data_IF_317740724033
#
_entry.id   IF_317740724033
#
_cell.length_a   1.000
_cell.length_b   1.000
_cell.length_c   1.000
_cell.angle_alpha   90.00
_cell.angle_beta   90.00
_cell.angle_gamma   90.00
#
_symmetry.space_group_name_H-M   'P 1'
#
loop_
_entity.id
_entity.type
_entity.pdbx_description
1 polymer ?
#
# COMPACT_ATOMS: atom_id res chain seq x y z
N UNK A 1 42.13 -74.37 29.77
CA UNK A 1 43.01 -74.42 30.88
C UNK A 1 42.65 -73.29 31.46
N UNK A 2 42.09 -73.29 33.22
CA UNK A 2 42.46 -72.42 33.86
C UNK A 2 43.90 -72.47 34.70
N UNK A 3 44.24 -71.58 35.46
CA UNK A 3 43.47 -71.53 36.89
C UNK A 3 43.88 -69.78 37.63
N UNK A 4 42.56 -69.63 38.57
CA UNK A 4 42.77 -68.93 39.76
C UNK A 4 43.79 -68.19 39.86
N UNK A 5 43.65 -66.72 40.97
CA UNK A 5 42.92 -66.26 42.04
C UNK A 5 42.63 -65.22 42.29
N UNK A 6 41.56 -65.01 42.30
CA UNK A 6 40.80 -64.39 44.24
C UNK A 6 41.33 -62.84 44.36
N UNK A 7 40.67 -61.67 44.47
CA UNK A 7 39.99 -60.71 45.68
C UNK A 7 40.49 -60.90 46.80
N UNK A 8 40.33 -59.38 47.47
CA UNK A 8 38.83 -58.80 47.98
C UNK A 8 39.10 -57.35 48.21
N UNK A 9 37.22 -57.36 48.01
CA UNK A 9 36.59 -56.25 48.86
C UNK A 9 36.81 -55.07 49.46
N UNK A 10 36.19 -54.29 49.03
CA UNK A 10 35.91 -53.39 50.52
C UNK A 10 34.54 -52.21 50.39
N UNK A 11 33.59 -52.25 51.02
CA UNK A 11 32.66 -51.05 50.89
C UNK A 11 32.24 -49.96 50.60
N UNK A 12 31.26 -49.38 50.09
CA UNK A 12 30.04 -49.27 50.59
C UNK A 12 29.77 -48.19 51.02
N UNK A 13 28.85 -46.92 50.59
CA UNK A 13 27.92 -46.09 51.23
C UNK A 13 27.17 -45.15 50.16
N UNK A 14 26.09 -45.65 50.33
CA UNK A 14 24.74 -45.05 49.97
C UNK A 14 24.70 -43.51 50.57
N UNK A 15 24.01 -42.46 50.17
CA UNK A 15 23.15 -41.10 50.05
C UNK A 15 22.94 -40.69 50.07
N UNK A 16 21.56 -41.60 50.75
CA UNK A 16 20.03 -41.03 50.90
C UNK A 16 19.72 -39.65 50.32
N UNK A 17 18.19 -39.58 49.06
CA UNK A 17 17.48 -38.63 48.96
C UNK A 17 16.81 -38.44 50.32
N UNK A 18 16.10 -36.98 50.05
CA UNK A 18 15.32 -36.83 51.27
C UNK A 18 13.92 -36.44 49.73
N UNK A 19 12.48 -36.99 50.29
CA UNK A 19 11.22 -36.74 50.44
C UNK A 19 10.78 -36.43 51.72
N UNK A 20 9.48 -36.02 51.51
CA UNK A 20 8.65 -34.36 51.64
C UNK A 20 8.38 -34.57 53.19
N UNK A 21 8.13 -33.30 53.57
CA UNK A 21 7.14 -33.23 55.26
C UNK A 21 6.00 -32.09 54.90
N UNK A 22 4.69 -32.38 54.94
CA UNK A 22 3.54 -31.69 54.74
C UNK A 22 4.36 -30.73 56.65
N UNK A 23 3.21 -29.75 56.55
CA UNK A 23 2.56 -29.03 57.61
C UNK A 23 1.75 -28.48 57.12
N UNK A 24 0.45 -28.01 57.62
CA UNK A 24 -1.00 -27.65 57.55
C UNK A 24 -1.23 -26.54 58.21
N UNK A 25 -2.36 -26.01 58.04
CA UNK A 25 -3.46 -25.20 58.74
C UNK A 25 -3.43 -23.59 58.60
N UNK A 26 -4.55 -22.60 58.04
CA UNK A 26 -4.91 -21.60 58.08
C UNK A 26 -5.86 -21.36 57.06
N UNK A 27 -7.20 -22.10 57.79
CA UNK A 27 -8.99 -21.45 57.12
C UNK A 27 -8.39 -19.51 57.24
N UNK A 28 -9.20 -18.78 56.96
CA UNK A 28 -10.60 -18.74 56.43
C UNK A 28 -11.17 -17.33 55.73
N UNK A 29 -12.27 -16.92 54.90
CA UNK A 29 -13.07 -16.52 54.34
C UNK A 29 -13.24 -16.04 53.47
N UNK A 30 -14.35 -17.24 53.38
CA UNK A 30 -15.62 -16.05 52.27
C UNK A 30 -15.56 -15.23 51.93
N UNK A 31 -16.10 -14.65 50.50
CA UNK A 31 -17.31 -14.38 50.15
C UNK A 31 -17.23 -14.29 48.39
N UNK A 32 -18.78 -14.55 48.16
CA UNK A 32 -19.41 -14.88 46.76
C UNK A 32 -19.01 -13.68 46.08
N UNK A 33 -19.30 -14.37 44.46
CA UNK A 33 -19.55 -12.99 43.56
C UNK A 33 -20.79 -12.86 43.51
N UNK A 34 -21.43 -11.73 43.03
CA UNK A 34 -22.40 -11.24 43.10
C UNK A 34 -23.02 -10.67 41.76
N UNK A 35 -24.32 -11.37 41.14
CA UNK A 35 -24.20 -11.25 39.57
C UNK A 35 -24.54 -9.68 39.34
N UNK A 36 -24.34 -9.18 38.45
CA UNK A 36 -24.80 -8.00 37.88
C UNK A 36 -25.35 -8.05 36.57
N UNK A 37 -26.95 -7.96 36.72
CA UNK A 37 -28.46 -7.58 35.82
C UNK A 37 -27.87 -7.74 34.12
N UNK A 38 -28.52 -8.53 33.72
CA UNK A 38 -28.82 -8.36 32.05
C UNK A 38 -29.64 -7.24 32.33
N UNK A 39 -29.33 -6.15 31.52
CA UNK A 39 -30.17 -5.42 31.27
C UNK A 39 -30.65 -5.40 29.81
N UNK A 40 -31.66 -5.96 29.13
CA UNK A 40 -32.07 -6.19 28.04
C UNK A 40 -31.63 -4.66 27.05
N UNK A 41 -31.29 -5.18 25.50
CA UNK A 41 -31.23 -4.54 24.78
C UNK A 41 -33.22 -4.15 24.11
N UNK A 42 -33.30 -2.55 23.64
CA UNK A 42 -34.78 -2.62 23.61
C UNK A 42 -33.86 -2.07 21.84
N UNK A 43 -34.44 -3.06 20.94
CA UNK A 43 -34.14 -3.30 19.50
C UNK A 43 -35.70 -2.05 19.08
N UNK A 44 -34.85 -1.22 18.25
CA UNK A 44 -35.49 -0.22 17.75
C UNK A 44 -35.51 -0.97 16.17
N UNK A 45 -36.55 -1.90 15.98
CA UNK A 45 -36.72 -1.98 14.66
C UNK A 45 -38.40 -1.54 14.24
N UNK A 46 -37.73 -0.45 13.17
CA UNK A 46 -39.03 0.51 12.53
C UNK A 46 -38.03 0.18 10.87
N UNK A 47 -38.03 -0.81 10.26
CA UNK A 47 -39.01 -0.60 9.35
C UNK A 47 -39.18 0.90 8.32
N UNK A 48 -38.73 0.13 7.29
CA UNK A 48 -38.85 0.49 5.95
C UNK A 48 -40.19 -0.21 5.15
N UNK A 49 -41.23 -0.15 5.01
CA UNK A 49 -41.48 0.14 3.16
C UNK A 49 -42.20 0.88 3.15
N UNK A 50 -42.29 2.07 1.78
CA UNK A 50 -43.02 1.77 0.66
C UNK A 50 -42.76 3.03 -0.02
N UNK A 51 -42.31 2.95 -1.50
CA UNK A 51 -42.76 3.62 -2.68
C UNK A 51 -43.86 2.56 -3.00
N UNK A 52 -44.92 2.97 -3.69
CA UNK A 52 -45.14 3.62 -5.31
C UNK A 52 -45.82 4.56 -5.27
N UNK A 53 -45.85 5.47 -6.21
CA UNK A 53 -46.87 5.49 -7.29
C UNK A 53 -46.40 6.62 -8.50
N UNK A 54 -45.59 5.90 -9.29
CA UNK A 54 -45.73 6.75 -11.32
C UNK A 54 -46.97 6.90 -11.50
N UNK A 55 -47.56 8.10 -12.09
CA UNK A 55 -48.54 8.16 -12.95
C UNK A 55 -47.99 9.07 -14.34
N UNK A 56 -48.10 7.99 -15.49
CA UNK A 56 -48.95 8.48 -16.37
C UNK A 56 -47.80 9.20 -17.96
N UNK A 57 -46.54 8.53 -18.42
CA UNK A 57 -46.42 8.08 -19.31
C UNK A 57 -47.53 8.68 -20.56
N UNK A 58 -47.71 10.05 -21.05
CA UNK A 58 -47.91 10.72 -22.28
C UNK A 58 -46.93 11.34 -23.29
N UNK A 59 -46.10 10.60 -24.03
CA UNK A 59 -46.63 10.11 -25.27
C UNK A 59 -45.96 11.59 -26.13
N UNK A 60 -44.30 11.29 -27.14
CA UNK A 60 -43.95 11.90 -27.93
C UNK A 60 -44.94 12.00 -29.25
N UNK A 61 -45.04 13.66 -29.55
CA UNK A 61 -44.66 13.80 -31.37
C UNK A 61 -43.66 14.31 -31.60
N UNK A 62 -42.78 13.87 -32.59
CA UNK A 62 -41.76 14.43 -33.38
C UNK A 62 -42.05 15.73 -33.91
N UNK A 63 -41.05 16.43 -34.31
CA UNK A 63 -41.28 17.51 -34.74
C UNK A 63 -41.38 18.17 -36.25
N UNK A 64 -42.12 19.25 -35.73
CA UNK A 64 -42.92 20.18 -37.14
C UNK A 64 -41.77 20.31 -38.03
N UNK A 65 -41.33 20.13 -39.58
CA UNK A 65 -40.46 21.05 -40.40
C UNK A 65 -41.32 22.32 -40.45
N UNK A 66 -40.61 23.31 -40.86
CA UNK A 66 -41.15 24.39 -41.15
C UNK A 66 -40.28 24.59 -42.62
N UNK A 67 -41.39 25.19 -43.71
CA UNK A 67 -41.12 25.25 -45.20
C UNK A 67 -39.57 26.53 -45.78
N UNK A 68 -39.25 26.03 -46.83
CA UNK A 68 -38.42 26.88 -47.36
C UNK A 68 -39.50 27.53 -48.47
N UNK A 69 -39.08 29.12 -47.81
CA UNK A 69 -39.68 30.50 -48.50
C UNK A 69 -38.45 30.42 -49.78
N UNK A 70 -39.17 31.00 -50.65
CA UNK A 70 -38.03 31.16 -52.17
C UNK A 70 -38.41 32.29 -52.58
N UNK A 71 -37.37 33.55 -52.71
CA UNK A 71 -37.88 34.62 -53.33
C UNK A 71 -36.48 35.46 -53.85
N UNK A 72 -36.88 35.86 -54.90
CA UNK A 72 -35.47 35.87 -55.91
C UNK A 72 -34.46 37.34 -56.13
N UNK A 73 -33.25 37.02 -56.71
CA UNK A 73 -32.78 37.99 -57.60
C UNK A 73 -32.27 39.30 -57.04
N UNK A 74 -30.97 39.43 -56.63
CA UNK A 74 -30.42 40.41 -56.83
C UNK A 74 -28.71 40.04 -57.49
N UNK A 75 -28.52 40.73 -58.80
CA UNK A 75 -27.71 40.29 -59.38
C UNK A 75 -26.45 41.53 -58.88
N UNK A 76 -25.48 40.75 -58.61
CA UNK A 76 -23.95 41.44 -58.38
C UNK A 76 -23.14 40.25 -59.01
N UNK A 77 -22.21 41.38 -60.04
CA UNK A 77 -21.31 40.91 -61.42
C UNK A 77 -19.97 39.91 -60.68
N UNK A 78 -19.17 39.51 -61.05
CA UNK A 78 -18.11 38.29 -60.74
C UNK A 78 -16.95 38.92 -60.64
N UNK A 79 -15.71 38.82 -60.03
CA UNK A 79 -14.49 39.26 -59.26
C UNK A 79 -14.10 38.78 -60.57
N UNK A 80 -12.98 39.83 -60.81
CA UNK A 80 -11.79 39.68 -62.56
C UNK A 80 -10.90 38.31 -62.23
N UNK A 81 -10.39 38.03 -62.95
CA UNK A 81 -9.36 37.13 -62.95
C UNK A 81 -8.47 37.12 -63.03
N UNK A 82 -7.59 37.06 -61.67
CA UNK A 82 -6.13 37.17 -62.01
C UNK A 82 -4.88 36.60 -62.40
N UNK A 83 -4.57 36.36 -63.51
CA UNK A 83 -3.58 35.64 -63.94
C UNK A 83 -2.03 36.37 -62.76
N UNK A 84 -1.90 35.06 -62.46
CA UNK A 84 -0.24 34.94 -61.53
C UNK A 84 0.61 34.03 -62.36
N UNK A 85 1.65 34.36 -62.94
CA UNK A 85 2.68 33.64 -63.67
C UNK A 85 3.73 33.32 -61.55
N UNK A 86 4.57 32.01 -62.20
CA UNK A 86 5.70 31.80 -61.28
C UNK A 86 6.16 32.61 -60.47
N UNK A 87 6.37 32.43 -58.76
CA UNK A 87 7.22 33.03 -57.77
C UNK A 87 7.01 32.61 -56.48
N UNK A 88 8.24 31.81 -56.39
CA UNK A 88 9.05 32.03 -55.12
C UNK A 88 8.03 30.57 -53.93
N UNK A 89 9.08 29.82 -54.03
CA UNK A 89 9.12 28.56 -52.71
C UNK A 89 9.43 29.54 -51.48
N UNK A 90 7.90 29.63 -50.50
CA UNK A 90 8.23 29.89 -49.39
C UNK A 90 9.31 29.24 -48.30
N UNK A 91 9.88 29.06 -47.53
CA UNK A 91 10.81 28.43 -46.64
C UNK A 91 9.72 27.75 -45.89
N UNK A 92 9.93 26.67 -45.28
CA UNK A 92 9.00 26.27 -43.91
C UNK A 92 9.23 27.23 -42.81
N UNK A 93 7.61 27.33 -42.54
CA UNK A 93 7.45 28.26 -40.87
C UNK A 93 8.22 27.58 -40.09
N UNK A 94 8.92 28.19 -39.42
CA UNK A 94 9.71 28.05 -38.10
C UNK A 94 8.80 27.76 -36.98
N UNK A 95 7.62 28.30 -36.72
CA UNK A 95 6.66 28.38 -35.41
C UNK A 95 5.90 26.55 -35.14
N UNK A 96 6.49 25.93 -36.24
CA UNK A 96 6.39 24.37 -35.97
C UNK A 96 7.33 24.07 -34.85
N UNK A 97 8.17 24.43 -34.25
CA UNK A 97 8.56 23.66 -33.18
C UNK A 97 7.89 24.24 -31.93
N UNK A 98 6.59 23.22 -32.15
CA UNK A 98 6.22 22.46 -30.59
C UNK A 98 7.27 21.95 -29.48
N UNK A 99 7.04 22.95 -28.67
CA UNK A 99 7.88 23.38 -27.55
C UNK A 99 9.32 22.15 -27.01
N UNK A 100 10.09 22.71 -27.79
CA UNK A 100 11.77 21.50 -27.17
C UNK A 100 11.75 21.52 -25.57
N UNK A 101 10.79 20.79 -25.04
CA UNK A 101 11.24 20.20 -23.91
C UNK A 101 12.91 20.26 -24.45
N UNK A 102 13.50 20.75 -23.13
CA UNK A 102 15.05 21.05 -23.03
C UNK A 102 15.53 19.64 -23.47
N UNK A 103 16.26 18.79 -24.20
CA UNK A 103 17.01 17.85 -24.06
C UNK A 103 17.67 17.89 -23.41
N UNK A 104 17.23 17.95 -21.71
CA UNK A 104 18.47 17.13 -20.86
C UNK A 104 17.29 15.86 -20.63
N UNK A 105 18.14 14.78 -21.66
CA UNK A 105 17.63 13.41 -20.98
C UNK A 105 18.06 13.20 -19.47
N UNK A 106 16.71 13.95 -19.11
CA UNK A 106 16.27 13.51 -17.68
C UNK A 106 15.37 12.54 -17.85
N UNK A 107 16.36 10.97 -17.80
CA UNK A 107 15.76 9.88 -17.51
C UNK A 107 14.38 9.93 -16.44
N UNK A 108 13.49 10.09 -16.81
CA UNK A 108 12.04 10.67 -16.43
C UNK A 108 12.14 9.49 -15.64
N UNK A 109 12.38 9.22 -14.56
CA UNK A 109 12.49 7.84 -13.82
C UNK A 109 10.74 7.64 -13.31
N UNK A 110 10.33 5.91 -14.66
CA UNK A 110 8.88 5.90 -13.86
C UNK A 110 8.69 5.26 -12.61
N UNK A 111 9.83 4.78 -12.38
CA UNK A 111 10.35 3.95 -10.60
C UNK A 111 10.54 5.03 -9.81
N UNK A 112 10.18 5.55 -8.72
CA UNK A 112 11.24 6.23 -7.78
C UNK A 112 11.51 5.67 -6.56
N UNK A 113 12.82 5.25 -6.04
CA UNK A 113 12.97 4.25 -4.70
C UNK A 113 13.10 5.28 -3.50
N UNK A 114 12.57 5.43 -2.57
CA UNK A 114 13.33 6.37 -1.54
C UNK A 114 13.40 5.93 0.07
N UNK A 115 14.22 6.12 0.96
CA UNK A 115 14.05 5.43 1.73
C UNK A 115 13.80 6.30 2.85
N UNK A 116 13.01 5.59 4.17
CA UNK A 116 12.01 6.12 4.97
C UNK A 116 12.89 5.83 5.96
N UNK A 117 13.52 6.64 7.17
CA UNK A 117 13.60 5.66 8.38
C UNK A 117 13.04 6.38 9.04
N UNK A 118 13.51 5.23 10.30
CA UNK A 118 12.76 4.69 11.73
C UNK A 118 12.73 6.09 12.45
N UNK A 119 13.19 7.20 12.65
CA UNK A 119 13.39 8.60 13.27
C UNK A 119 12.16 9.38 12.92
N UNK A 120 11.64 8.76 11.50
CA UNK A 120 10.50 9.61 10.95
C UNK A 120 9.07 8.60 10.74
N UNK A 121 9.23 7.72 11.49
CA UNK A 121 8.08 6.64 11.41
C UNK A 121 6.48 7.51 11.10
N UNK A 122 6.47 8.20 12.38
CA UNK A 122 5.35 8.69 13.05
C UNK A 122 4.77 9.64 12.07
N UNK A 123 6.00 10.77 11.67
CA UNK A 123 5.46 11.92 10.14
C UNK A 123 5.01 11.21 9.33
N UNK A 124 6.26 10.17 8.93
CA UNK A 124 5.98 9.33 7.67
C UNK A 124 4.58 8.87 7.08
N UNK A 125 3.93 8.03 8.56
CA UNK A 125 2.96 7.65 8.22
C UNK A 125 1.47 8.16 8.52
N UNK A 126 1.33 9.68 9.15
CA UNK A 126 0.89 10.58 8.94
C UNK A 126 0.61 11.11 7.67
N UNK A 127 1.83 11.34 6.99
CA UNK A 127 1.93 12.00 5.86
C UNK A 127 1.31 11.20 4.50
N UNK A 128 1.89 9.95 4.57
CA UNK A 128 0.48 8.94 3.55
C UNK A 128 -1.07 8.68 4.09
N UNK A 129 -1.26 8.52 5.09
CA UNK A 129 -2.97 8.00 5.60
C UNK A 129 -3.27 9.41 5.88
N UNK A 130 -3.02 10.62 6.19
CA UNK A 130 -3.62 11.92 6.09
C UNK A 130 -3.87 12.73 4.69
N UNK A 131 -2.06 13.04 4.23
CA UNK A 131 -2.00 13.89 3.11
C UNK A 131 -2.53 13.45 1.61
N UNK A 132 -2.38 12.05 1.78
CA UNK A 132 -2.93 11.43 0.45
C UNK A 132 -3.92 11.45 0.38
N UNK A 133 -4.94 11.24 1.93
CA UNK A 133 -6.24 10.75 1.85
C UNK A 133 -6.96 11.88 1.74
N UNK A 134 -6.80 12.88 1.64
CA UNK A 134 -7.51 13.88 2.01
C UNK A 134 -7.53 14.36 -0.04
N UNK A 135 -7.33 13.97 -1.02
CA UNK A 135 -6.90 14.02 -2.43
C UNK A 135 -8.59 13.35 -2.46
N UNK A 136 -9.19 12.39 -1.75
CA UNK A 136 -10.37 11.99 -2.26
C UNK A 136 -10.34 10.08 -1.42
N UNK A 137 -11.27 9.48 -1.81
CA UNK A 137 -11.34 8.56 -1.36
C UNK A 137 -10.24 7.38 -2.14
N UNK A 138 -9.66 8.20 -3.24
CA UNK A 138 -8.85 7.31 -3.68
C UNK A 138 -7.80 7.72 -3.16
N UNK A 139 -7.41 8.40 -2.56
CA UNK A 139 -6.06 8.47 -1.76
C UNK A 139 -6.01 7.58 -0.27
N UNK A 140 -6.73 6.60 0.05
CA UNK A 140 -7.18 5.75 1.27
C UNK A 140 -6.09 4.38 0.90
N UNK A 141 -4.97 4.36 1.49
CA UNK A 141 -4.26 3.37 1.39
C UNK A 141 -4.49 1.86 1.63
N UNK A 142 -4.08 0.65 0.87
CA UNK A 142 -4.36 -0.52 1.05
C UNK A 142 -3.32 -1.62 1.01
N UNK A 143 -3.35 -2.54 2.25
CA UNK A 143 -2.49 -3.77 2.36
C UNK A 143 -2.25 -4.38 1.23
N UNK A 144 -1.56 -4.76 0.73
CA UNK A 144 -0.83 -5.72 0.00
C UNK A 144 0.62 -6.74 0.52
N UNK A 145 0.72 -7.60 -0.33
CA UNK A 145 1.75 -8.93 -0.18
C UNK A 145 1.34 -9.68 0.59
N UNK A 146 1.89 -10.76 0.65
CA UNK A 146 1.87 -12.33 1.79
C UNK A 146 2.06 -12.27 2.91
N UNK A 147 2.80 -11.01 3.31
CA UNK A 147 3.63 -10.98 4.51
C UNK A 147 2.70 -10.13 5.23
N UNK A 148 1.58 -9.36 4.62
CA UNK A 148 0.46 -8.90 5.53
C UNK A 148 -0.19 -9.63 6.22
N UNK A 149 -0.96 -10.59 5.43
CA UNK A 149 -2.09 -11.55 5.26
C UNK A 149 -1.53 -12.48 6.61
N UNK A 150 0.24 -12.47 6.63
CA UNK A 150 0.76 -13.27 7.64
C UNK A 150 0.79 -12.37 9.29
N UNK A 151 0.70 -11.50 9.23
CA UNK A 151 0.84 -10.61 10.40
C UNK A 151 -0.70 -9.60 10.48
N UNK A 152 -1.98 -10.80 9.73
CA UNK A 152 -3.12 -10.13 9.88
C UNK A 152 -3.52 -8.48 9.23
N UNK A 153 -3.06 -8.49 8.60
CA UNK A 153 -3.20 -6.95 7.88
C UNK A 153 -3.99 -7.33 6.51
N UNK A 154 -5.09 -6.59 6.41
CA UNK A 154 -5.64 -6.50 5.23
C UNK A 154 -6.51 -5.21 5.32
N UNK A 155 -7.36 -4.93 3.77
CA UNK A 155 -7.87 -3.96 3.82
C UNK A 155 -7.07 -2.90 3.99
N UNK A 156 -7.88 -1.19 4.80
CA UNK A 156 -7.45 0.05 4.67
C UNK A 156 -5.84 -0.43 5.43
N UNK A 157 -5.05 0.31 5.37
CA UNK A 157 -3.58 1.02 5.99
C UNK A 157 -4.42 2.43 7.35
N UNK A 158 -4.44 1.71 8.12
CA UNK A 158 -4.15 2.77 9.36
C UNK A 158 -3.13 3.42 9.70
N UNK A 159 -3.24 4.83 10.40
CA UNK A 159 -1.81 5.73 10.54
C UNK A 159 -1.25 4.54 11.64
N UNK A 160 -2.13 4.16 12.49
CA UNK A 160 -1.15 3.47 13.70
C UNK A 160 -0.39 2.31 13.47
N UNK A 161 -1.55 1.35 12.79
CA UNK A 161 -1.05 0.14 11.98
C UNK A 161 0.82 0.67 11.78
N UNK A 162 0.53 1.73 10.51
CA UNK A 162 1.66 1.86 9.44
C UNK A 162 3.14 2.15 10.80
N UNK A 163 2.76 3.53 11.57
CA UNK A 163 3.69 4.01 12.45
C UNK A 163 4.31 3.04 13.09
N UNK A 164 3.41 1.39 13.66
CA UNK A 164 4.17 0.70 13.92
C UNK A 164 4.69 -0.53 13.00
N UNK A 165 4.43 -0.79 11.87
CA UNK A 165 5.35 -1.20 11.75
C UNK A 165 6.75 -0.35 11.20
N UNK A 166 6.27 0.73 10.95
CA UNK A 166 7.66 1.44 10.51
C UNK A 166 8.68 1.83 11.68
N UNK A 167 8.19 1.28 12.60
CA UNK A 167 9.12 1.48 14.15
C UNK A 167 9.26 0.41 14.80
N UNK A 168 8.90 -1.21 13.77
CA UNK A 168 9.66 -2.34 14.01
C UNK A 168 8.46 -3.17 14.76
N UNK A 169 7.27 -2.75 14.92
CA UNK A 169 6.76 -3.70 15.63
C UNK A 169 5.35 -4.01 15.11
N UNK A 170 5.25 -5.07 15.25
CA UNK A 170 3.79 -6.02 14.85
C UNK A 170 2.97 -4.98 15.35
N UNK A 171 1.63 -4.59 14.28
CA UNK A 171 0.69 -3.67 14.78
C UNK A 171 -0.33 -4.70 15.34
N UNK A 172 -0.41 -5.45 15.46
CA UNK A 172 -1.75 -6.68 15.97
C UNK A 172 -1.34 -7.33 17.72
N UNK A 173 0.06 -7.32 17.38
CA UNK A 173 0.58 -8.21 18.82
C UNK A 173 1.40 -7.16 19.92
N UNK A 174 1.89 -5.97 18.87
CA UNK A 174 2.96 -4.74 19.68
C UNK A 174 4.23 -5.42 19.42
N UNK A 175 4.73 -6.86 19.03
CA UNK A 175 5.84 -7.81 19.35
C UNK A 175 6.64 -6.58 18.37
N UNK A 176 7.94 -7.01 19.04
CA UNK A 176 9.06 -6.18 18.12
C UNK A 176 9.51 -7.08 17.10
N UNK A 177 9.65 -6.48 15.45
CA UNK A 177 9.57 -7.27 14.29
C UNK A 177 11.33 -7.50 13.88
N UNK A 178 12.03 -8.36 14.66
CA UNK A 178 13.79 -8.25 14.04
C UNK A 178 13.90 -7.40 15.77
N UNK A 179 15.37 -6.91 14.56
CA UNK A 179 16.17 -6.27 15.59
C UNK A 179 15.78 -5.06 15.60
N UNK A 180 16.51 -4.07 16.93
CA UNK A 180 15.63 -2.48 17.23
C UNK A 180 16.43 -1.74 15.60
N UNK A 181 15.40 -0.90 15.05
CA UNK A 181 15.71 -0.04 14.61
C UNK A 181 16.22 1.19 15.36
N UNK A 182 17.73 1.06 15.10
CA UNK A 182 18.22 2.23 15.96
C UNK A 182 18.96 2.81 14.61
N UNK A 183 19.43 3.81 15.12
CA UNK A 183 21.11 4.67 14.07
C UNK A 183 22.22 3.63 14.76
N UNK A 184 22.78 4.42 13.70
CA UNK A 184 24.51 3.18 14.42
C UNK A 184 25.15 4.51 13.71
N UNK A 185 26.69 4.04 14.00
CA UNK A 185 27.55 4.89 13.79
C UNK A 185 28.56 3.48 13.10
N UNK A 186 29.14 4.57 11.70
CA UNK A 186 30.09 3.92 11.12
C UNK A 186 31.78 3.79 11.60
N UNK A 187 32.74 3.62 11.41
CA UNK A 187 34.05 3.36 12.18
C UNK A 187 34.76 4.85 12.09
N UNK A 188 34.18 5.74 10.87
CA UNK A 188 35.01 7.16 11.12
C UNK A 188 33.88 8.06 11.86
N UNK A 189 33.47 8.07 12.05
CA UNK A 189 32.46 8.72 13.45
C UNK A 189 31.14 9.34 12.33
N UNK A 190 30.67 8.63 11.49
CA UNK A 190 28.87 9.18 11.05
C UNK A 190 28.19 8.45 11.11
N UNK A 191 26.76 9.08 11.56
CA UNK A 191 25.65 8.97 11.35
C UNK A 191 25.21 8.20 10.63
N UNK A 192 24.99 6.63 10.99
CA UNK A 192 24.04 5.99 10.13
C UNK A 192 22.33 5.68 9.94
N UNK A 193 21.06 6.68 10.05
CA UNK A 193 20.09 6.23 10.40
C UNK A 193 19.50 4.69 9.89
N UNK A 194 18.93 4.43 11.07
CA UNK A 194 17.74 3.35 10.87
C UNK A 194 16.97 3.51 9.60
N UNK A 195 16.92 2.54 8.43
CA UNK A 195 16.13 2.19 7.67
C UNK A 195 14.88 1.51 8.26
N UNK A 196 14.06 1.96 7.98
CA UNK A 196 12.33 1.89 8.52
C UNK A 196 12.09 0.71 7.38
N UNK A 197 11.91 1.54 6.22
CA UNK A 197 11.08 0.80 4.52
C UNK A 197 11.79 1.80 3.87
N UNK A 198 11.18 1.32 2.27
CA UNK A 198 11.41 1.93 1.52
C UNK A 198 10.10 2.89 0.38
N UNK A 199 10.13 3.88 0.13
CA UNK A 199 8.81 3.79 -0.44
C UNK A 199 8.95 3.98 -2.43
N UNK A 200 8.47 2.89 -2.95
CA UNK A 200 8.45 2.76 -4.24
C UNK A 200 7.55 3.78 -5.03
N UNK A 201 7.62 5.38 -5.76
CA UNK A 201 6.84 5.60 -6.18
C UNK A 201 6.81 5.73 -7.61
N UNK A 202 5.44 4.63 -8.11
CA UNK A 202 5.11 4.76 -9.62
C UNK A 202 4.21 5.81 -10.26
N UNK A 203 5.02 6.32 -11.16
CA UNK A 203 4.89 7.67 -12.23
C UNK A 203 4.15 7.21 -13.01
N UNK A 204 2.90 7.18 -13.71
CA UNK A 204 2.31 7.53 -15.11
C UNK A 204 3.15 8.21 -15.96
N UNK A 205 3.25 7.95 -17.22
CA UNK A 205 4.19 8.33 -18.59
C UNK A 205 2.88 9.45 -18.68
N UNK A 206 3.53 10.49 -18.66
CA UNK A 206 3.37 12.21 -18.64
C UNK A 206 1.88 12.12 -19.79
N UNK A 207 1.75 11.40 -20.53
CA UNK A 207 0.98 11.60 -21.75
C UNK A 207 -0.33 10.69 -21.29
N UNK A 208 -0.20 9.68 -20.40
CA UNK A 208 -1.67 8.93 -19.91
C UNK A 208 -2.30 9.87 -18.64
N UNK A 209 -1.49 10.29 -18.12
CA UNK A 209 -1.90 11.45 -17.27
C UNK A 209 -2.50 12.09 -17.77
N UNK A 210 -2.30 13.04 -18.79
CA UNK A 210 -3.35 13.79 -19.64
C UNK A 210 -4.22 13.57 -20.57
N UNK A 211 -4.28 12.18 -21.08
CA UNK A 211 -5.36 11.73 -21.27
C UNK A 211 -6.99 11.27 -19.80
N UNK A 212 -5.73 10.86 -19.14
CA UNK A 212 -7.19 10.70 -17.83
C UNK A 212 -7.58 11.26 -17.71
N UNK A 213 -6.33 12.29 -17.17
CA UNK A 213 -6.94 14.17 -16.83
C UNK A 213 -8.29 15.34 -17.13
N UNK A 214 -8.12 14.87 -19.05
CA UNK A 214 -8.95 15.55 -19.86
C UNK A 214 -10.24 14.27 -20.09
N UNK A 215 -10.05 13.25 -19.95
CA UNK A 215 -11.51 12.19 -20.56
C UNK A 215 -12.19 11.54 -19.13
N UNK A 216 -11.38 11.55 -17.54
CA UNK A 216 -11.61 10.93 -16.21
C UNK A 216 -12.00 9.23 -16.91
N UNK A 217 -11.34 8.82 -17.84
CA UNK A 217 -11.43 7.38 -18.16
C UNK A 217 -10.92 6.41 -17.03
N UNK A 218 -11.97 5.74 -16.27
CA UNK A 218 -11.63 5.00 -15.33
C UNK A 218 -10.59 3.75 -15.98
N UNK A 219 -10.36 3.12 -17.25
CA UNK A 219 -9.98 2.40 -16.81
C UNK A 219 -8.43 2.18 -17.57
N UNK A 220 -8.09 3.85 -17.67
CA UNK A 220 -6.40 4.10 -17.58
C UNK A 220 -6.00 3.80 -15.85
N UNK A 221 -6.96 4.35 -15.33
CA UNK A 221 -6.55 4.10 -13.69
C UNK A 221 -6.50 2.83 -13.66
N UNK A 222 -7.39 1.56 -13.83
CA UNK A 222 -6.89 0.21 -13.77
C UNK A 222 -6.02 -0.27 -14.59
N UNK A 223 -5.76 0.15 -15.76
CA UNK A 223 -4.69 -0.40 -16.44
C UNK A 223 -3.31 -0.15 -15.75
N UNK A 224 -3.12 1.10 -15.00
CA UNK A 224 -1.82 1.65 -13.89
C UNK A 224 -2.01 0.78 -12.95
N UNK A 225 -3.27 0.28 -12.22
CA UNK A 225 -2.71 -0.91 -11.35
C UNK A 225 -2.72 -1.57 -11.59
N UNK A 226 -3.32 -2.28 -12.58
CA UNK A 226 -2.57 -3.56 -12.77
C UNK A 226 -0.93 -4.17 -13.19
N UNK A 227 -0.51 -2.63 -13.47
CA UNK A 227 0.68 -2.26 -13.90
C UNK A 227 1.55 -1.98 -12.37
N UNK A 228 0.89 -1.39 -11.35
CA UNK A 228 1.49 -1.45 -10.14
C UNK A 228 1.76 -3.15 -9.75
N UNK A 229 0.50 -3.26 -9.35
CA UNK A 229 0.13 -4.80 -9.04
C UNK A 229 1.44 -5.78 -9.75
N UNK A 230 1.53 -5.93 -11.09
CA UNK A 230 2.65 -6.77 -11.64
C UNK A 230 3.71 -6.72 -11.42
N UNK A 231 4.22 -5.21 -10.83
CA UNK A 231 5.70 -5.17 -10.41
C UNK A 231 5.53 -5.42 -8.70
N UNK A 232 4.88 -5.42 -8.33
CA UNK A 232 4.80 -5.67 -6.84
C UNK A 232 5.39 -6.52 -6.57
N UNK A 233 4.03 -7.84 -7.19
CA UNK A 233 4.17 -9.01 -7.74
C UNK A 233 5.40 -9.75 -7.77
N UNK A 234 6.12 -8.88 -8.67
CA UNK A 234 7.65 -9.53 -9.18
C UNK A 234 8.94 -9.32 -8.28
N UNK A 235 8.76 -7.92 -7.62
CA UNK A 235 9.24 -7.21 -6.24
C UNK A 235 9.39 -8.43 -4.81
N UNK A 236 8.57 -8.98 -4.58
CA UNK A 236 7.69 -9.86 -3.34
C UNK A 236 8.31 -11.21 -4.19
N UNK A 237 8.37 -11.41 -5.11
CA UNK A 237 8.82 -13.03 -5.60
C UNK A 237 10.46 -12.79 -5.86
N UNK A 238 11.09 -12.06 -6.09
CA UNK A 238 12.44 -11.94 -6.41
C UNK A 238 13.40 -10.66 -5.62
N UNK A 239 13.03 -9.55 -5.27
CA UNK A 239 13.27 -8.47 -4.70
C UNK A 239 13.38 -8.67 -2.85
N UNK A 240 12.65 -9.73 -2.30
CA UNK A 240 12.51 -9.78 -0.81
C UNK A 240 13.45 -10.61 -0.34
N UNK A 241 14.48 -10.28 0.10
CA UNK A 241 15.66 -10.85 0.97
C UNK A 241 15.90 -10.59 2.35
N UNK A 242 15.87 -11.60 3.04
CA UNK A 242 16.77 -11.29 4.32
C UNK A 242 18.51 -11.99 4.79
N UNK A 243 18.86 -11.01 5.65
CA UNK A 243 20.20 -11.42 6.22
C UNK A 243 20.02 -12.03 8.07
N UNK A 244 20.23 -13.19 7.65
CA UNK A 244 20.25 -13.71 9.24
C UNK A 244 22.06 -14.13 9.55
N UNK A 245 22.15 -14.39 10.80
CA UNK A 245 23.61 -14.46 11.23
C UNK A 245 23.17 -16.17 11.85
N UNK A 246 23.22 -17.38 11.61
CA UNK A 246 23.78 -18.25 12.30
C UNK A 246 24.85 -19.14 12.27
N UNK A 247 25.28 -19.14 13.30
CA UNK A 247 26.99 -19.92 14.14
C UNK A 247 28.18 -18.97 13.38
N UNK A 248 27.76 -17.68 13.37
CA UNK A 248 28.91 -16.69 13.06
C UNK A 248 29.10 -16.33 11.66
N UNK A 249 28.40 -17.23 10.84
CA UNK A 249 28.16 -17.08 8.99
C UNK A 249 26.63 -16.50 9.20
N UNK A 250 26.90 -15.92 7.89
CA UNK A 250 25.77 -14.88 7.26
C UNK A 250 25.29 -15.92 5.99
N UNK A 251 23.56 -15.75 6.15
CA UNK A 251 22.80 -16.34 5.67
C UNK A 251 22.05 -15.75 4.88
N UNK A 252 21.34 -16.44 3.37
CA UNK A 252 20.37 -14.98 3.09
C UNK A 252 18.71 -15.80 2.79
N UNK A 253 18.07 -16.36 3.94
CA UNK A 253 17.09 -17.06 3.52
C UNK A 253 16.30 -16.79 2.53
N UNK A 254 15.31 -17.26 1.42
CA UNK A 254 14.11 -16.80 0.93
C UNK A 254 12.95 -16.57 2.27
N UNK A 255 12.48 -15.42 1.83
CA UNK A 255 11.55 -14.59 2.63
C UNK A 255 9.93 -15.03 2.19
N UNK A 256 8.85 -15.08 2.99
CA UNK A 256 7.30 -15.32 2.63
C UNK A 256 6.92 -14.58 2.15
N UNK A 257 7.59 -13.38 2.03
CA UNK A 257 7.07 -12.24 1.22
C UNK A 257 6.89 -11.29 1.75
N UNK A 258 6.25 -9.83 1.86
CA UNK A 258 6.44 -8.19 2.10
C UNK A 258 5.78 -7.73 2.47
N UNK A 259 5.19 -7.09 3.51
CA UNK A 259 4.37 -5.87 4.11
C UNK A 259 4.40 -4.69 2.90
N UNK A 260 3.46 -4.44 2.32
CA UNK A 260 3.36 -3.35 1.41
C UNK A 260 2.20 -2.64 1.88
N UNK A 261 1.98 -1.30 2.14
CA UNK A 261 1.22 -0.21 1.86
C UNK A 261 1.23 0.41 0.77
N UNK A 262 -0.09 0.28 -0.21
CA UNK A 262 -0.28 1.16 -1.74
C UNK A 262 -1.21 2.01 -1.19
N UNK A 263 -0.52 3.06 -1.94
CA UNK A 263 -1.11 4.71 -1.85
C UNK A 263 -1.12 4.89 -3.51
N UNK A 264 -2.33 5.36 -3.65
CA UNK A 264 -2.51 5.73 -5.09
C UNK A 264 -2.95 7.47 -5.01
#
# INVERSE_FOLDING_TARGET
>A
MGPLARNPARRGQEHRAPSPRHTRAGRDRRSRPGPRDRRAVPTRRLSAPSRPHDPTRQAHPQPHRCPIDSRPGTTQPPPPKLTHAPQHSQPPNPSARQTSARERERERAVLRVTTIHANTAGPSARYYTHYLADDGPEGEGQWLGRQAAGLGLAGLVSTDDLEALLSGHDPVTGTRLGNPLVDRWDAKGNLIPAVAAFDATFSAPKSLSVWWGLTGDPGLLEAHDIAVRAVLDHLERHGATTRVRVNGSRQHPEVDGLVMAAFR
#
